data_IF_601805515724
#
_entry.id   IF_601805515724
#
_cell.length_a   1.000
_cell.length_b   1.000
_cell.length_c   1.000
_cell.angle_alpha   90.00
_cell.angle_beta   90.00
_cell.angle_gamma   90.00
#
_symmetry.space_group_name_H-M   'P 1'
#
loop_
_entity.id
_entity.type
_entity.pdbx_description
1 polymer ?
#
# COMPACT_ATOMS: atom_id res chain seq x y z
N UNK A 1 -1.72 -22.11 -7.21
CA UNK A 1 -2.52 -20.67 -7.19
C UNK A 1 -2.68 -19.74 -6.58
N UNK A 2 -3.32 -18.52 -7.29
CA UNK A 2 -2.85 -17.03 -6.81
C UNK A 2 -2.96 -16.99 -5.04
N UNK A 3 -3.83 -17.60 -4.80
CA UNK A 3 -4.49 -17.29 -3.47
C UNK A 3 -2.88 -18.05 -2.51
N UNK A 4 -2.55 -19.30 -3.11
CA UNK A 4 -1.41 -19.84 -2.32
C UNK A 4 0.04 -18.34 -2.29
N UNK A 5 0.54 -18.19 -3.55
CA UNK A 5 1.35 -17.06 -3.32
C UNK A 5 0.71 -15.88 -2.49
N UNK A 6 -0.62 -15.62 -2.73
CA UNK A 6 -1.11 -14.49 -1.52
C UNK A 6 -0.69 -15.25 0.14
N UNK A 7 -1.18 -16.17 0.60
CA UNK A 7 -1.11 -16.72 1.71
C UNK A 7 0.95 -16.69 2.04
N UNK A 8 1.66 -16.99 1.16
CA UNK A 8 3.22 -16.69 1.23
C UNK A 8 3.33 -15.40 1.64
N UNK A 9 3.05 -14.63 0.70
CA UNK A 9 2.96 -13.53 1.15
C UNK A 9 2.73 -12.66 2.63
N UNK A 10 1.74 -13.12 2.78
CA UNK A 10 1.13 -12.35 4.15
C UNK A 10 1.74 -13.67 5.13
N UNK A 11 2.01 -14.61 5.09
CA UNK A 11 3.15 -15.32 6.04
C UNK A 11 4.34 -14.64 6.10
N UNK A 12 4.96 -15.03 5.17
CA UNK A 12 6.64 -14.15 4.73
C UNK A 12 6.19 -12.91 5.90
N UNK A 13 5.72 -11.65 5.87
CA UNK A 13 5.48 -10.85 6.05
C UNK A 13 4.86 -10.75 7.54
N UNK A 14 4.38 -11.34 7.75
CA UNK A 14 3.31 -11.48 8.68
C UNK A 14 2.67 -10.51 9.22
N UNK A 15 1.15 -10.54 8.39
CA UNK A 15 0.53 -9.62 7.61
C UNK A 15 -0.47 -9.84 8.71
N UNK A 16 -1.37 -11.68 8.61
CA UNK A 16 -2.15 -11.16 9.83
C UNK A 16 -2.33 -12.50 10.23
N UNK A 17 -2.62 -12.24 11.44
CA UNK A 17 -2.51 -13.56 12.42
C UNK A 17 -3.75 -13.81 13.09
N UNK A 18 -3.80 -14.74 14.02
CA UNK A 18 -5.18 -15.45 14.34
C UNK A 18 -6.60 -14.72 15.26
N UNK A 19 -7.41 -14.41 15.02
CA UNK A 19 -7.95 -13.38 15.61
C UNK A 19 -8.04 -11.88 15.12
N UNK A 20 -7.60 -11.49 14.12
CA UNK A 20 -7.19 -9.93 13.05
C UNK A 20 -8.87 -10.08 12.70
N UNK A 21 -8.98 -8.25 12.67
CA UNK A 21 -10.25 -7.79 12.05
C UNK A 21 -9.44 -6.49 11.48
N UNK A 22 -10.24 -7.56 9.95
CA UNK A 22 -9.47 -6.56 8.87
C UNK A 22 -10.35 -5.79 8.34
N UNK A 23 -9.80 -4.21 7.46
CA UNK A 23 -10.55 -3.38 7.12
C UNK A 23 -10.04 -3.25 5.66
N UNK A 24 -10.92 -4.07 4.95
CA UNK A 24 -10.23 -3.86 3.46
C UNK A 24 -10.47 -2.89 2.19
N UNK A 25 -10.13 -2.03 1.73
CA UNK A 25 -10.27 -0.94 1.01
C UNK A 25 -10.45 -1.45 -0.30
N UNK A 26 -11.93 -1.19 -0.81
CA UNK A 26 -12.49 -1.92 -1.84
C UNK A 26 -12.86 -0.68 -2.83
N UNK A 27 -12.30 -0.44 -3.82
CA UNK A 27 -12.76 0.43 -5.17
C UNK A 27 -13.78 -0.17 -6.27
N UNK A 28 -13.86 -1.66 -6.50
CA UNK A 28 -14.42 -1.89 -7.51
C UNK A 28 -13.29 -2.24 -8.39
N UNK A 29 -12.47 -1.90 -8.70
CA UNK A 29 -11.37 -2.17 -9.56
C UNK A 29 -11.07 -3.85 -9.22
N UNK A 30 -9.95 -4.05 -10.17
CA UNK A 30 -9.26 -5.54 -10.61
C UNK A 30 -8.88 -5.75 -9.13
N UNK A 31 -7.46 -5.30 -8.90
CA UNK A 31 -6.68 -5.13 -7.69
C UNK A 31 -7.35 -5.48 -6.11
N UNK A 32 -8.62 -4.47 -6.08
CA UNK A 32 -9.33 -4.54 -5.09
C UNK A 32 -9.99 -5.72 -4.83
N UNK A 33 -11.46 -6.11 -6.29
CA UNK A 33 -11.73 -7.66 -5.88
C UNK A 33 -11.07 -8.40 -5.81
N UNK A 34 -9.86 -8.39 -6.38
CA UNK A 34 -9.09 -9.52 -6.28
C UNK A 34 -8.31 -9.74 -4.89
N UNK A 35 -8.02 -8.95 -4.41
CA UNK A 35 -7.86 -8.83 -2.76
C UNK A 35 -8.86 -9.40 -1.88
N UNK A 36 -10.15 -8.80 -1.97
CA UNK A 36 -11.14 -9.37 -1.17
C UNK A 36 -11.85 -10.29 -1.73
N UNK A 37 -11.71 -11.29 -2.73
CA UNK A 37 -12.07 -12.41 -3.07
C UNK A 37 -11.07 -13.58 -2.42
N UNK A 38 -9.63 -13.13 -2.62
CA UNK A 38 -8.79 -14.15 -2.20
C UNK A 38 -8.92 -14.21 -0.79
N UNK A 39 -8.75 -13.04 0.01
CA UNK A 39 -8.72 -13.11 2.04
C UNK A 39 -9.68 -13.94 2.05
N UNK A 40 -11.20 -13.93 1.28
CA UNK A 40 -12.26 -14.88 2.00
C UNK A 40 -12.00 -16.16 1.17
N UNK A 41 -11.48 -16.58 0.15
CA UNK A 41 -10.79 -18.29 -0.49
C UNK A 41 -9.74 -18.46 0.56
N UNK A 42 -8.78 -17.64 0.95
CA UNK A 42 -7.89 -17.94 1.73
C UNK A 42 -8.63 -18.54 3.45
N UNK A 43 -9.47 -17.21 3.65
CA UNK A 43 -10.15 -17.68 5.24
C UNK A 43 -10.60 -18.90 5.20
N UNK A 44 -11.44 -19.09 4.33
CA UNK A 44 -12.13 -20.78 4.02
C UNK A 44 -11.92 -22.04 3.68
N UNK A 45 -10.50 -21.89 3.02
CA UNK A 45 -9.80 -22.76 2.48
C UNK A 45 -9.06 -23.43 3.46
N UNK A 46 -8.72 -22.00 4.40
CA UNK A 46 -7.33 -22.92 5.59
C UNK A 46 -8.03 -22.64 6.59
N UNK A 47 -9.31 -22.66 6.66
CA UNK A 47 -10.02 -22.19 8.37
C UNK A 47 -8.98 -21.11 9.08
N UNK A 48 -9.07 -20.19 8.65
CA UNK A 48 -8.18 -19.03 9.41
C UNK A 48 -9.15 -17.91 10.35
N UNK A 49 -9.09 -17.81 11.66
CA UNK A 49 -9.72 -17.09 12.13
C UNK A 49 -9.53 -15.76 12.04
N UNK A 50 -10.21 -14.61 10.88
CA UNK A 50 -10.16 -13.94 10.85
C UNK A 50 -10.98 -12.81 10.68
N UNK A 51 -11.53 -11.79 10.77
CA UNK A 51 -12.57 -10.96 10.18
C UNK A 51 -12.61 -9.95 9.33
N UNK A 52 -13.64 -9.98 8.55
CA UNK A 52 -13.02 -9.22 7.14
C UNK A 52 -14.52 -8.11 6.97
N UNK A 53 -13.93 -6.59 6.76
CA UNK A 53 -15.03 -5.58 7.17
C UNK A 53 -14.70 -5.00 5.70
N UNK A 54 -15.35 -3.92 4.76
CA UNK A 54 -15.14 -3.66 3.77
C UNK A 54 -15.45 -2.13 3.58
N UNK A 55 -14.75 -0.87 3.26
CA UNK A 55 -14.71 0.18 3.04
C UNK A 55 -14.51 0.53 1.65
N UNK A 56 -15.78 1.23 1.38
CA UNK A 56 -15.81 1.94 -0.53
C UNK A 56 -16.25 3.08 -0.18
N UNK A 57 -15.79 3.84 -1.10
CA UNK A 57 -15.64 5.49 -1.69
C UNK A 57 -16.25 5.48 -2.46
N UNK A 58 -17.43 6.04 -2.86
CA UNK A 58 -17.86 6.59 -4.00
C UNK A 58 -16.90 8.08 -4.19
N UNK A 59 -16.51 8.42 -4.92
CA UNK A 59 -15.94 9.52 -5.45
C UNK A 59 -17.22 10.97 -5.84
N UNK A 60 -18.12 10.38 -5.77
CA UNK A 60 -19.12 11.25 -6.26
C UNK A 60 -19.21 12.22 -7.97
N UNK A 61 -17.73 11.70 -8.48
CA UNK A 61 -17.77 12.77 -9.93
C UNK A 61 -18.13 11.96 -11.33
N UNK A 62 -19.17 10.91 -10.99
CA UNK A 62 -19.49 10.12 -11.98
C UNK A 62 -20.73 9.46 -12.06
N UNK A 63 -21.38 8.98 -12.80
CA UNK A 63 -22.88 8.32 -13.37
C UNK A 63 -22.67 7.13 -12.73
N UNK A 64 -21.46 6.37 -13.04
CA UNK A 64 -21.13 4.88 -12.86
C UNK A 64 -20.61 4.69 -11.47
N UNK A 65 -20.21 5.70 -11.08
CA UNK A 65 -20.26 5.58 -9.38
C UNK A 65 -20.78 4.94 -8.48
N UNK A 66 -22.18 5.12 -8.78
CA UNK A 66 -23.55 4.45 -7.91
C UNK A 66 -23.17 3.32 -8.71
N UNK A 67 -23.51 2.62 -10.08
CA UNK A 67 -23.13 1.47 -10.29
C UNK A 67 -21.96 0.37 -9.37
N UNK A 68 -20.80 0.98 -9.42
CA UNK A 68 -19.69 0.46 -8.89
C UNK A 68 -19.68 0.03 -7.13
N UNK A 69 -20.41 0.97 -6.71
CA UNK A 69 -21.01 1.54 -5.32
C UNK A 69 -22.05 -0.20 -4.85
N UNK A 70 -23.03 -0.35 -5.91
CA UNK A 70 -23.90 -1.50 -6.25
C UNK A 70 -22.94 -2.94 -6.33
N UNK A 71 -22.33 -2.78 -6.85
CA UNK A 71 -21.48 -4.00 -7.38
C UNK A 71 -20.77 -4.48 -6.33
N UNK A 72 -20.33 -3.38 -5.19
CA UNK A 72 -18.96 -3.97 -4.12
C UNK A 72 -20.26 -4.13 -3.26
N UNK A 73 -21.27 -3.31 -3.13
CA UNK A 73 -21.95 -3.93 -2.03
C UNK A 73 -22.81 -5.14 -2.15
N UNK A 74 -23.57 -5.55 -3.12
CA UNK A 74 -23.84 -6.65 -3.35
C UNK A 74 -22.88 -8.26 -3.62
N UNK A 75 -21.84 -7.89 -3.58
CA UNK A 75 -20.84 -8.89 -3.44
C UNK A 75 -20.51 -9.30 -2.22
N UNK A 76 -20.24 -7.63 -1.46
CA UNK A 76 -20.34 -8.00 0.13
C UNK A 76 -21.59 -8.58 0.73
N UNK A 77 -22.91 -8.51 0.07
CA UNK A 77 -23.74 -9.47 1.27
C UNK A 77 -23.92 -10.48 0.69
N UNK A 78 -23.71 -10.89 -0.56
CA UNK A 78 -23.07 -12.21 -0.82
C UNK A 78 -22.40 -13.25 0.01
N UNK A 79 -21.39 -12.62 0.15
CA UNK A 79 -20.42 -13.04 1.22
C UNK A 79 -20.58 -13.00 2.84
N UNK A 80 -21.96 -12.61 2.74
CA UNK A 80 -22.02 -11.91 4.33
C UNK A 80 -20.74 -11.00 4.79
N UNK A 81 -20.43 -10.30 4.38
CA UNK A 81 -19.15 -9.07 4.76
C UNK A 81 -20.19 -7.85 4.63
N UNK A 82 -19.58 -7.15 5.86
CA UNK A 82 -20.63 -5.93 6.11
C UNK A 82 -19.58 -5.03 5.53
N UNK A 83 -20.12 -3.81 4.79
CA UNK A 83 -19.93 -2.92 3.29
C UNK A 83 -20.44 -1.72 4.12
N UNK A 84 -18.87 -0.78 4.66
CA UNK A 84 -19.38 0.95 4.79
C UNK A 84 -19.04 2.07 3.21
N UNK A 85 -19.82 2.62 2.93
CA UNK A 85 -19.61 3.50 2.05
C UNK A 85 -19.71 4.65 2.46
N UNK A 86 -18.51 5.55 1.98
CA UNK A 86 -18.87 6.80 2.10
C UNK A 86 -18.54 7.65 0.50
N UNK A 87 -19.89 8.46 0.28
CA UNK A 87 -20.11 9.81 -0.24
C UNK A 87 -19.61 10.81 -0.54
N UNK A 88 -18.53 11.35 -1.88
CA UNK A 88 -18.32 12.27 -0.94
C UNK A 88 -17.34 13.07 -2.38
N UNK A 89 -17.41 14.39 -2.61
CA UNK A 89 -17.17 15.02 -3.39
C UNK A 89 -15.27 15.62 -3.41
N UNK A 90 -14.38 14.61 -4.27
CA UNK A 90 -13.19 14.64 -3.62
C UNK A 90 -12.65 16.00 -4.45
N UNK A 91 -13.22 16.68 -5.47
CA UNK A 91 -12.69 17.98 -6.03
C UNK A 91 -13.47 19.09 -5.68
N UNK A 92 -14.37 18.94 -4.59
CA UNK A 92 -14.64 20.13 -3.63
C UNK A 92 -13.81 19.71 -2.70
N UNK A 93 -13.01 18.76 -1.89
CA UNK A 93 -12.07 18.60 -1.00
C UNK A 93 -10.93 19.16 -1.62
N UNK A 94 -10.36 18.91 -2.68
CA UNK A 94 -9.26 19.44 -3.40
C UNK A 94 -9.00 20.74 -3.56
N UNK A 95 -10.15 21.03 -3.81
CA UNK A 95 -10.39 23.26 -3.58
C UNK A 95 -10.10 23.65 -2.69
N UNK A 96 -10.87 23.28 -1.55
CA UNK A 96 -11.06 23.52 -0.31
C UNK A 96 -9.74 23.17 0.40
N UNK A 97 -8.91 22.72 0.25
CA UNK A 97 -7.73 22.31 0.67
C UNK A 97 -6.62 22.87 0.26
N UNK A 98 -6.63 23.26 -1.11
CA UNK A 98 -5.77 24.05 -2.03
C UNK A 98 -4.81 22.53 -2.42
N UNK A 99 -4.91 21.68 -2.58
CA UNK A 99 -4.17 20.21 -2.86
C UNK A 99 -4.78 19.57 -4.25
N UNK A 100 -4.06 18.54 -4.87
CA UNK A 100 -4.32 17.81 -5.97
C UNK A 100 -5.33 17.08 -5.64
N UNK A 101 -5.89 16.60 -6.76
CA UNK A 101 -7.49 15.63 -7.10
C UNK A 101 -6.76 14.49 -5.94
N UNK A 102 -5.51 13.55 -6.72
CA UNK A 102 -4.97 12.78 -6.32
C UNK A 102 -4.48 12.51 -4.99
N UNK A 103 -4.12 13.90 -4.42
CA UNK A 103 -3.38 14.05 -2.90
C UNK A 103 -5.06 13.69 -2.28
N UNK A 104 -6.07 14.77 -2.30
CA UNK A 104 -6.99 15.21 -1.67
C UNK A 104 -7.69 13.79 -1.70
N UNK A 105 -7.92 12.94 -2.66
CA UNK A 105 -8.60 11.22 -2.96
C UNK A 105 -7.76 10.22 -2.35
N UNK A 106 -6.80 10.56 -1.71
CA UNK A 106 -6.16 9.45 -0.97
C UNK A 106 -5.92 10.21 0.09
N UNK A 107 -5.85 11.07 0.62
CA UNK A 107 -6.46 11.78 2.38
C UNK A 107 -7.45 11.19 2.80
N UNK A 108 -8.50 11.10 1.65
CA UNK A 108 -9.80 11.08 2.14
C UNK A 108 -10.08 9.48 2.37
N UNK A 109 -9.71 8.48 1.52
CA UNK A 109 -9.34 7.23 1.31
C UNK A 109 -8.58 6.83 2.71
N UNK A 110 -7.70 7.30 3.21
CA UNK A 110 -7.00 6.71 4.26
C UNK A 110 -7.80 7.12 5.51
N UNK A 111 -8.33 8.39 5.80
CA UNK A 111 -8.82 8.90 6.61
C UNK A 111 -10.37 7.80 7.38
N UNK A 112 -10.97 7.77 5.75
CA UNK A 112 -11.75 6.77 6.00
C UNK A 112 -11.87 5.19 6.29
N UNK A 113 -10.81 4.86 6.02
CA UNK A 113 -10.54 3.36 6.73
C UNK A 113 -10.04 3.32 7.93
N UNK A 114 -9.12 4.59 8.45
CA UNK A 114 -8.99 4.63 10.03
C UNK A 114 -10.11 4.85 10.66
N UNK A 115 -11.03 5.42 10.06
CA UNK A 115 -12.95 5.49 10.75
C UNK A 115 -13.33 4.50 11.19
N UNK A 116 -13.29 3.25 10.06
CA UNK A 116 -14.38 1.94 9.89
C UNK A 116 -13.50 1.23 10.72
N UNK A 117 -12.15 1.33 10.48
CA UNK A 117 -11.22 0.58 11.57
C UNK A 117 -11.12 0.56 13.16
N UNK A 118 -11.61 2.35 13.41
CA UNK A 118 -12.11 2.36 14.89
C UNK A 118 -13.41 1.91 15.10
N UNK A 119 -14.44 2.17 14.19
CA UNK A 119 -15.66 1.95 14.64
C UNK A 119 -16.07 -0.03 14.81
N UNK A 120 -14.88 -0.54 13.72
CA UNK A 120 -14.52 -2.19 13.93
C UNK A 120 -14.13 -2.68 15.00
N UNK A 121 -13.49 -1.46 15.67
CA UNK A 121 -12.29 -2.18 16.22
C UNK A 121 -11.54 -3.36 15.64
N UNK A 122 -11.28 -2.75 14.72
CA UNK A 122 -10.20 -3.75 13.83
C UNK A 122 -8.64 -3.22 13.86
N UNK A 123 -7.76 -4.16 13.90
CA UNK A 123 -6.68 -3.95 13.54
C UNK A 123 -5.43 -4.00 12.67
N UNK A 124 -6.42 -3.97 11.21
CA UNK A 124 -5.62 -4.42 9.84
C UNK A 124 -6.83 -4.06 9.23
N UNK A 125 -5.45 -2.78 8.43
CA UNK A 125 -6.04 -2.31 7.06
C UNK A 125 -5.08 -3.02 6.03
N UNK A 126 -6.16 -3.19 5.10
CA UNK A 126 -5.49 -3.98 3.52
C UNK A 126 -5.92 -2.85 2.44
N UNK A 127 -4.75 -3.24 2.00
CA UNK A 127 -4.55 -2.00 0.24
C UNK A 127 -4.06 -2.86 -0.90
N UNK A 128 -4.97 -3.02 -1.60
CA UNK A 128 -4.67 -3.75 -3.04
C UNK A 128 -3.46 -3.11 -3.99
N UNK A 129 -2.59 -2.92 -2.91
CA UNK A 129 -1.32 -2.56 -4.07
C UNK A 129 -0.46 -3.81 -4.63
N UNK A 130 -0.02 -3.79 -5.53
CA UNK A 130 0.40 -5.23 -5.97
C UNK A 130 1.84 -4.85 -6.96
N UNK A 131 2.54 -5.85 -7.35
CA UNK A 131 3.81 -5.48 -7.64
C UNK A 131 4.32 -4.73 -8.66
N UNK A 132 3.18 -4.34 -9.78
CA UNK A 132 3.23 -3.60 -10.84
C UNK A 132 3.38 -1.80 -9.95
N UNK A 133 2.42 -1.55 -9.11
CA UNK A 133 2.78 -0.39 -8.54
C UNK A 133 3.63 0.21 -7.82
N UNK A 134 4.66 -1.07 -7.11
CA UNK A 134 5.70 -1.13 -6.28
C UNK A 134 6.70 -0.48 -7.24
N UNK A 135 6.65 -1.53 -8.46
CA UNK A 135 7.24 -0.81 -9.62
C UNK A 135 7.28 0.65 -10.23
N UNK A 136 6.42 0.64 -10.43
CA UNK A 136 6.04 2.59 -11.03
C UNK A 136 6.33 2.72 -9.68
N UNK A 137 5.84 2.96 -8.46
CA UNK A 137 6.64 3.91 -7.58
C UNK A 137 8.01 4.00 -7.33
N UNK A 138 9.08 3.08 -7.72
CA UNK A 138 10.63 2.80 -7.44
C UNK A 138 11.26 4.15 -8.98
N UNK A 139 10.40 3.79 -9.86
CA UNK A 139 10.63 4.04 -11.59
C UNK A 139 10.88 5.68 -11.03
N UNK A 140 9.50 6.08 -10.75
CA UNK A 140 8.98 7.46 -10.13
C UNK A 140 9.82 8.46 -9.50
N UNK A 141 10.64 7.39 -8.20
CA UNK A 141 10.97 8.07 -6.99
C UNK A 141 12.81 8.47 -7.96
N UNK A 142 13.45 7.31 -8.43
CA UNK A 142 14.60 7.60 -9.51
C UNK A 142 14.32 8.34 -10.70
N UNK A 143 13.16 8.79 -10.87
CA UNK A 143 12.98 10.37 -11.74
C UNK A 143 13.26 11.47 -11.03
N UNK A 144 12.38 11.64 -10.13
CA UNK A 144 12.72 12.58 -9.00
C UNK A 144 13.85 12.68 -8.05
N UNK A 145 14.90 11.95 -8.27
CA UNK A 145 16.18 12.05 -8.12
C UNK A 145 16.00 11.68 -6.15
N UNK A 146 16.21 10.25 -6.37
CA UNK A 146 16.62 9.49 -4.92
C UNK A 146 17.56 8.99 -3.96
N UNK A 147 17.90 8.91 -3.05
CA UNK A 147 18.40 7.85 -2.33
C UNK A 147 18.11 6.64 -2.21
N UNK A 148 18.92 5.54 -1.85
CA UNK A 148 18.79 4.27 -1.70
C UNK A 148 16.76 4.05 -0.99
N UNK A 149 16.74 4.69 0.12
CA UNK A 149 15.25 4.83 0.69
C UNK A 149 14.41 4.47 -0.46
N UNK A 150 14.42 5.37 -1.14
CA UNK A 150 13.89 5.44 -2.47
C UNK A 150 13.41 4.32 -3.65
N UNK A 151 14.54 3.26 -3.25
CA UNK A 151 14.57 2.43 -4.27
C UNK A 151 13.95 0.99 -3.98
N UNK A 152 13.64 1.12 -1.88
CA UNK A 152 12.57 -0.20 -1.49
C UNK A 152 11.26 -0.02 -2.05
N UNK A 153 10.73 0.78 -2.55
CA UNK A 153 9.44 1.25 -2.80
C UNK A 153 8.21 1.23 -1.92
N UNK A 154 7.64 0.34 -1.68
CA UNK A 154 5.81 0.25 -1.50
C UNK A 154 6.42 -1.07 -0.27
N UNK A 155 6.09 -0.41 1.34
CA UNK A 155 6.54 -1.57 2.06
C UNK A 155 5.20 -2.31 2.14
N UNK A 156 5.93 -2.98 2.09
CA UNK A 156 4.37 -4.94 2.29
C UNK A 156 4.04 -4.36 3.82
N UNK A 157 4.20 -3.88 4.73
CA UNK A 157 3.41 -3.46 5.77
C UNK A 157 4.47 -2.03 6.34
N UNK A 158 3.15 -1.12 6.60
CA UNK A 158 3.03 0.25 7.04
C UNK A 158 2.87 0.12 8.18
N UNK A 159 3.68 0.82 9.45
CA UNK A 159 3.16 1.04 10.80
C UNK A 159 2.46 0.10 11.56
N UNK A 160 2.86 -0.63 11.31
CA UNK A 160 1.93 -2.32 11.88
C UNK A 160 0.32 -2.65 11.78
N UNK A 161 -0.09 -1.39 10.68
CA UNK A 161 -1.30 -1.47 10.66
C UNK A 161 -2.04 -1.86 9.03
N UNK A 162 -1.21 -1.26 8.41
CA UNK A 162 -1.57 -1.30 6.69
C UNK A 162 -0.99 -2.69 6.31
N UNK A 163 -1.45 -2.79 5.65
CA UNK A 163 -0.90 -4.50 5.37
C UNK A 163 -1.18 -4.64 3.18
N UNK A 164 -0.79 -5.29 2.79
CA UNK A 164 -0.61 -5.38 1.08
C UNK A 164 -0.09 -6.79 0.42
N UNK A 165 -1.16 -7.63 1.19
CA UNK A 165 -0.90 -8.98 0.34
C UNK A 165 -0.83 -9.13 -0.67
N UNK A 166 -1.24 -8.28 -2.13
CA UNK A 166 -0.63 -8.28 -3.38
C UNK A 166 0.86 -8.07 -3.88
N UNK A 167 1.34 -7.45 -3.01
CA UNK A 167 2.68 -6.59 -3.18
C UNK A 167 3.81 -7.51 -3.99
N UNK A 168 3.57 -8.48 -3.84
CA UNK A 168 4.20 -9.43 -4.63
C UNK A 168 3.80 -9.86 -5.82
N UNK A 169 2.49 -9.90 -6.36
CA UNK A 169 1.33 -10.26 -7.19
C UNK A 169 1.45 -9.58 -8.61
N UNK A 170 1.79 -9.31 -9.82
CA UNK A 170 1.73 -9.38 -10.76
C UNK A 170 0.58 -8.85 -11.59
N UNK A 171 0.44 -7.56 -12.01
CA UNK A 171 -1.29 -7.45 -13.01
C UNK A 171 -1.49 -8.47 -13.38
N UNK A 172 -0.85 -9.18 -14.32
CA UNK A 172 -1.65 -10.15 -15.21
C UNK A 172 -2.28 -10.99 -14.53
N UNK A 173 -1.68 -11.45 -13.13
CA UNK A 173 -2.20 -12.58 -12.65
C UNK A 173 -3.11 -12.26 -11.72
N UNK A 174 -3.43 -11.31 -11.04
CA UNK A 174 -4.60 -10.23 -10.57
C UNK A 174 -5.93 -10.37 -11.58
N UNK A 175 -5.31 -10.12 -12.96
CA UNK A 175 -6.44 -10.08 -14.20
C UNK A 175 -6.99 -11.37 -14.33
N UNK A 176 -5.76 -12.45 -14.58
CA UNK A 176 -6.18 -13.74 -14.80
C UNK A 176 -7.82 -14.22 -13.57
N UNK A 177 -6.83 -14.06 -12.51
CA UNK A 177 -7.53 -14.59 -11.41
C UNK A 177 -9.07 -13.86 -11.49
N UNK A 178 -9.84 -12.43 -11.80
CA UNK A 178 -10.66 -12.09 -11.89
C UNK A 178 -11.50 -12.80 -12.86
N UNK A 179 -11.00 -13.20 -13.71
CA UNK A 179 -11.51 -13.90 -15.00
C UNK A 179 -11.97 -15.28 -14.88
N UNK A 180 -10.72 -16.07 -14.14
CA UNK A 180 -11.28 -17.20 -13.87
C UNK A 180 -12.64 -17.65 -12.47
N UNK A 181 -12.49 -16.44 -11.62
CA UNK A 181 -13.53 -16.22 -10.46
C UNK A 181 -14.81 -15.93 -10.89
N UNK A 182 -14.52 -15.18 -12.05
CA UNK A 182 -15.97 -14.62 -12.96
C UNK A 182 -16.32 -13.73 -12.24
N UNK A 183 -15.14 -12.41 -11.74
CA UNK A 183 -15.24 -11.07 -10.93
C UNK A 183 -15.63 -10.15 -12.39
N UNK A 184 -16.51 -9.13 -11.95
CA UNK A 184 -16.74 -8.22 -13.14
C UNK A 184 -16.68 -6.74 -12.77
N UNK A 185 -14.99 -6.55 -12.45
CA UNK A 185 -14.91 -5.28 -11.74
C UNK A 185 -14.59 -4.24 -12.77
N UNK A 186 -14.90 -3.15 -12.47
CA UNK A 186 -15.21 -1.82 -13.01
C UNK A 186 -13.74 -1.42 -13.53
N UNK A 187 -13.09 -0.99 -14.42
CA UNK A 187 -12.14 -0.27 -14.88
C UNK A 187 -12.40 0.84 -15.14
N UNK A 188 -12.15 2.08 -14.09
CA UNK A 188 -11.61 3.34 -14.24
C UNK A 188 -10.90 3.76 -15.71
N UNK A 189 -11.65 4.44 -17.00
CA UNK A 189 -11.07 5.07 -18.14
C UNK A 189 -10.27 5.95 -17.92
N UNK A 190 -9.94 6.41 -16.85
CA UNK A 190 -8.86 7.41 -16.64
C UNK A 190 -7.41 7.10 -15.86
N UNK A 191 -7.67 5.79 -16.24
CA UNK A 191 -6.53 4.79 -15.92
C UNK A 191 -5.48 5.20 -17.13
N UNK A 192 -6.53 5.21 -18.45
CA UNK A 192 -5.78 4.99 -19.63
C UNK A 192 -5.42 6.61 -20.26
N UNK A 193 -5.52 7.23 -19.21
CA UNK A 193 -5.22 8.71 -19.33
C UNK A 193 -3.76 9.44 -19.05
N UNK A 194 -2.63 9.51 -19.68
CA UNK A 194 -1.79 9.78 -19.56
C UNK A 194 -0.92 11.41 -19.07
N UNK A 195 -1.85 11.81 -18.28
CA UNK A 195 -2.22 13.39 -17.69
C UNK A 195 -1.01 13.29 -16.36
N UNK A 196 -1.51 12.12 -15.93
CA UNK A 196 -0.60 12.01 -14.36
C UNK A 196 0.83 11.48 -14.28
N UNK A 197 1.81 11.72 -13.65
CA UNK A 197 2.70 10.82 -14.27
C UNK A 197 3.21 9.36 -13.58
N UNK A 198 2.22 8.86 -12.70
CA UNK A 198 2.01 7.82 -12.27
C UNK A 198 1.45 6.93 -14.00
N UNK A 199 0.45 7.45 -14.57
CA UNK A 199 0.17 6.81 -15.79
C UNK A 199 1.08 6.75 -16.75
N UNK A 200 1.84 7.80 -17.02
CA UNK A 200 3.22 8.08 -17.98
C UNK A 200 3.98 7.46 -17.79
N UNK A 201 4.26 6.35 -16.42
CA UNK A 201 4.92 5.31 -16.14
C UNK A 201 4.60 4.30 -16.21
N UNK A 202 3.06 3.93 -16.04
CA UNK A 202 2.82 2.41 -16.27
C UNK A 202 2.45 2.75 -17.60
N UNK A 203 1.60 3.58 -18.89
CA UNK A 203 1.41 3.33 -19.94
C UNK A 203 2.20 3.48 -21.03
N UNK A 204 3.80 4.19 -20.49
CA UNK A 204 4.27 4.56 -21.90
C UNK A 204 5.94 4.14 -21.20
N UNK A 205 6.09 4.47 -20.82
CA UNK A 205 7.44 4.11 -19.77
C UNK A 205 7.75 2.54 -19.67
N UNK A 206 7.12 1.89 -18.88
CA UNK A 206 7.11 0.81 -18.27
C UNK A 206 7.64 -0.40 -19.89
N UNK A 207 6.22 -0.47 -20.70
CA UNK A 207 6.04 -0.89 -22.09
C UNK A 207 7.40 -0.59 -23.06
N UNK A 208 7.84 0.64 -22.73
CA UNK A 208 8.92 0.77 -23.70
C UNK A 208 10.28 0.12 -23.07
N UNK A 209 10.13 -0.01 -22.20
CA UNK A 209 11.21 -0.47 -21.26
C UNK A 209 11.54 -1.73 -21.82
N UNK A 210 10.31 -2.47 -21.74
CA UNK A 210 9.88 -4.02 -21.81
C UNK A 210 10.47 -4.51 -23.39
N UNK A 211 9.69 -3.63 -24.26
CA UNK A 211 10.29 -3.84 -25.74
C UNK A 211 10.93 -3.52 -26.53
N UNK A 212 12.23 -2.49 -25.97
CA UNK A 212 13.14 -2.00 -26.44
C UNK A 212 14.47 -2.38 -25.61
N UNK A 213 14.69 -2.79 -24.53
CA UNK A 213 15.45 -2.76 -23.38
C UNK A 213 15.49 -4.33 -22.42
N UNK A 214 14.69 -4.50 -21.71
CA UNK A 214 14.49 -5.57 -21.13
C UNK A 214 12.94 -6.29 -20.63
N UNK A 215 12.54 -7.44 -21.11
CA UNK A 215 11.13 -7.85 -21.22
C UNK A 215 10.73 -7.65 -19.95
N UNK A 216 11.95 -8.38 -18.83
CA UNK A 216 11.31 -8.69 -17.65
C UNK A 216 11.89 -7.28 -16.80
N UNK A 217 11.50 -6.39 -16.99
CA UNK A 217 12.10 -4.78 -16.03
C UNK A 217 11.39 -5.11 -14.85
N UNK A 218 9.84 -5.62 -14.65
CA UNK A 218 9.30 -5.55 -13.54
C UNK A 218 10.05 -6.41 -12.73
N UNK A 219 10.66 -7.90 -12.71
CA UNK A 219 11.50 -8.47 -12.12
C UNK A 219 12.89 -7.80 -11.41
N UNK A 220 13.55 -7.17 -12.67
CA UNK A 220 15.06 -7.00 -12.65
C UNK A 220 14.47 -5.66 -11.40
N UNK A 221 13.73 -4.80 -10.73
CA UNK A 221 13.78 -3.50 -9.94
C UNK A 221 12.86 -3.85 -8.84
N UNK A 222 12.19 -5.41 -8.93
CA UNK A 222 11.51 -5.84 -7.82
C UNK A 222 13.03 -6.34 -6.93
N UNK A 223 13.85 -7.45 -7.89
CA UNK A 223 14.99 -7.55 -6.76
C UNK A 223 15.82 -6.34 -6.45
N UNK A 224 15.81 -5.67 -7.44
CA UNK A 224 16.96 -4.23 -6.67
C UNK A 224 15.80 -3.74 -5.37
N UNK A 225 14.90 -3.54 -5.66
CA UNK A 225 14.11 -2.95 -4.39
C UNK A 225 14.29 -4.09 -3.15
N UNK A 226 14.43 -5.47 -3.28
CA UNK A 226 14.34 -6.89 -2.35
C UNK A 226 15.58 -6.31 -1.54
N UNK A 227 16.86 -6.35 -2.77
CA UNK A 227 18.38 -5.85 -2.32
C UNK A 227 18.49 -4.66 -1.61
N UNK A 228 17.79 -3.39 -2.06
CA UNK A 228 17.97 -2.37 -1.27
C UNK A 228 17.22 -2.39 0.09
N UNK A 229 16.28 -3.16 0.49
CA UNK A 229 15.38 -2.94 1.31
C UNK A 229 16.29 -4.17 2.43
N UNK A 230 16.78 -4.95 1.80
CA UNK A 230 18.08 -5.72 3.32
C UNK A 230 18.81 -4.90 3.60
N UNK A 231 19.27 -4.08 2.58
CA UNK A 231 20.65 -3.06 3.04
C UNK A 231 20.51 -2.19 3.83
N UNK A 232 19.01 -1.71 3.64
CA UNK A 232 18.15 -0.57 4.54
C UNK A 232 17.92 -0.97 5.82
N UNK A 233 17.61 -2.33 6.10
CA UNK A 233 17.05 -2.37 7.45
C UNK A 233 18.68 -3.23 7.80
N UNK A 234 19.31 -3.63 7.23
CA UNK A 234 20.78 -3.46 7.85
C UNK A 234 21.33 -2.31 8.82
N UNK A 235 21.45 -1.24 7.55
CA UNK A 235 21.74 0.06 7.99
C UNK A 235 20.95 0.76 9.34
N UNK A 236 19.69 0.14 9.54
CA UNK A 236 18.90 0.98 10.26
C UNK A 236 19.05 0.15 11.43
N UNK A 237 19.39 -0.97 11.99
CA UNK A 237 19.79 -1.44 13.28
C UNK A 237 21.21 -1.32 13.55
N UNK A 238 22.25 -0.88 12.63
CA UNK A 238 23.49 -0.38 12.97
C UNK A 238 23.35 1.01 13.25
N UNK A 239 22.83 1.73 12.65
CA UNK A 239 22.55 3.22 13.33
C UNK A 239 21.85 2.96 14.57
N UNK A 240 20.49 2.54 14.81
CA UNK A 240 19.70 2.18 16.02
C UNK A 240 20.57 1.86 17.12
N UNK A 241 21.78 0.83 17.48
CA UNK A 241 22.42 0.65 17.79
C UNK A 241 23.64 1.57 18.20
N UNK A 242 24.36 2.44 17.63
CA UNK A 242 24.97 3.23 17.49
C UNK A 242 24.49 4.79 18.19
N UNK A 243 23.25 4.64 17.72
CA UNK A 243 22.30 6.23 18.33
C UNK A 243 22.32 5.59 19.42
N UNK A 244 22.00 4.36 20.52
CA UNK A 244 21.38 3.88 21.60
C UNK A 244 23.31 3.96 22.54
N UNK A 245 24.04 3.78 21.89
CA UNK A 245 25.75 4.20 22.73
C UNK A 245 25.97 5.69 22.63
N UNK A 246 25.12 6.62 21.67
CA UNK A 246 25.34 7.86 21.57
C UNK A 246 24.38 8.93 22.68
N UNK A 247 23.47 8.53 23.12
CA UNK A 247 22.09 8.61 23.34
C UNK A 247 22.59 9.00 25.04
N UNK A 248 22.93 10.08 25.64
CA UNK A 248 23.13 10.53 26.49
C UNK A 248 22.06 10.96 27.92
N UNK A 249 20.99 11.82 27.38
CA UNK A 249 19.96 11.83 27.85
C UNK A 249 18.48 11.75 26.76
N UNK A 250 17.37 11.51 26.71
CA UNK A 250 16.11 11.97 26.11
C UNK A 250 14.96 12.48 26.86
N UNK A 251 14.70 13.46 26.93
CA UNK A 251 13.62 13.74 27.39
C UNK A 251 12.10 13.95 26.82
N UNK A 252 11.32 13.33 26.32
CA UNK A 252 10.22 12.63 25.63
C UNK A 252 9.44 13.42 26.59
N UNK A 253 9.13 14.95 26.10
CA UNK A 253 7.61 15.19 27.41
C UNK A 253 6.31 15.36 26.56
N UNK A 254 5.76 14.41 26.74
CA UNK A 254 4.44 14.29 25.85
C UNK A 254 3.48 15.18 25.63
N UNK A 255 3.31 16.42 26.64
CA UNK A 255 2.90 17.65 26.36
C UNK A 255 3.74 18.98 26.19
N UNK A 256 4.48 18.55 26.00
CA UNK A 256 5.56 19.64 25.64
C UNK A 256 6.02 20.01 24.38
N UNK A 257 5.68 21.48 23.72
CA UNK A 257 6.06 21.59 22.71
C UNK A 257 7.51 21.34 22.05
N UNK A 258 8.46 20.56 22.39
CA UNK A 258 9.73 20.75 22.07
C UNK A 258 10.40 19.20 23.02
N UNK A 259 10.69 18.46 22.01
CA UNK A 259 11.21 17.19 22.25
C UNK A 259 13.18 17.40 22.64
N UNK A 260 13.99 17.21 23.52
CA UNK A 260 15.12 17.38 23.73
C UNK A 260 15.79 15.90 23.94
N UNK A 261 16.84 16.01 23.05
CA UNK A 261 17.57 15.02 22.56
C UNK A 261 18.96 15.34 23.00
N UNK A 262 20.29 14.84 23.53
CA UNK A 262 21.14 15.01 23.83
C UNK A 262 21.77 13.92 23.79
N UNK A 263 23.22 13.75 22.95
CA UNK A 263 24.19 13.22 22.03
C UNK A 263 25.47 13.37 22.34
N UNK A 264 26.86 12.43 22.78
CA UNK A 264 27.98 12.56 22.87
C UNK A 264 28.56 12.93 21.94
N UNK A 265 28.81 14.11 21.36
CA UNK A 265 29.46 14.80 20.29
C UNK A 265 30.58 13.94 19.91
N UNK A 266 31.47 14.04 20.77
CA UNK A 266 32.74 13.00 20.75
C UNK A 266 32.61 11.71 19.97
N UNK A 267 31.65 11.01 20.57
CA UNK A 267 31.64 9.78 19.51
C UNK A 267 30.77 9.69 18.41
N UNK A 268 30.06 10.89 18.39
CA UNK A 268 29.41 10.86 17.43
C UNK A 268 30.33 11.17 16.46
N UNK A 269 31.12 12.24 16.52
CA UNK A 269 32.05 12.53 15.66
C UNK A 269 33.32 11.35 14.79
N UNK A 270 33.06 10.59 15.77
CA UNK A 270 33.92 9.42 15.36
C UNK A 270 32.84 8.45 14.76
N UNK A 271 31.84 8.52 13.72
CA UNK A 271 31.27 7.83 13.20
C UNK A 271 31.57 8.17 11.61
N UNK A 272 31.52 6.97 10.77
CA UNK A 272 31.16 7.05 9.65
C UNK A 272 30.05 8.05 8.92
N UNK A 273 30.47 8.78 7.66
CA UNK A 273 29.24 9.91 7.46
C UNK A 273 28.14 8.60 6.87
N UNK A 274 28.04 7.83 6.57
CA UNK A 274 26.87 7.22 6.26
C UNK A 274 25.89 7.11 7.50
N UNK A 275 26.24 6.66 8.56
CA UNK A 275 25.65 6.57 9.89
C UNK A 275 25.27 8.14 9.93
N UNK A 276 25.92 9.30 10.23
CA UNK A 276 26.01 10.60 10.39
C UNK A 276 24.61 11.04 9.47
N UNK A 277 24.46 10.59 8.39
CA UNK A 277 23.30 11.08 7.48
C UNK A 277 21.50 10.01 7.78
N UNK A 278 22.35 9.38 8.60
CA UNK A 278 20.93 8.15 8.63
C UNK A 278 19.83 8.92 9.59
#
# INVERSE_FOLDING_TARGET
MLEEKILNTITKYKMIESGDSIVIGVSGGPDSMCLLQALIQIKEKNKLNYKIYVAHINHGLRKEADGETKYVQDFCAKNNIECFVKKENVDKIAKEQKIGTEEAGRKLRYSFFEEIKNETNSNKIAIAHNLNDKVETILMNIIRGTGTNGLTGIEPIRNNLYIRPLIEIERKEIEKYCEENKLEPKIDKTNFENIYTRNKVRNLLIPYIKKEFNPNIVDAIDKLSKISTEEQNYLNKLVNNIYSNLLLEENINKEAKHNQIILDLKKFNTQDLVIKIK
#
